data_IF_561922528261
#
_entry.id   IF_561922528261
#
_cell.length_a   1.000
_cell.length_b   1.000
_cell.length_c   1.000
_cell.angle_alpha   90.00
_cell.angle_beta   90.00
_cell.angle_gamma   90.00
#
_symmetry.space_group_name_H-M   'P 1'
#
loop_
_entity.id
_entity.type
_entity.pdbx_description
1 polymer ?
#
# COMPACT_ATOMS: atom_id res chain seq x y z
N UNK A 1 1.63 -22.62 -2.59
CA UNK A 1 0.57 -20.86 -2.41
C UNK A 1 0.20 -21.09 -0.72
N UNK A 2 0.80 -20.03 0.18
CA UNK A 2 0.27 -19.22 1.42
C UNK A 2 -1.09 -19.44 1.77
N UNK A 3 -2.30 -19.21 0.67
CA UNK A 3 -3.71 -18.82 1.21
C UNK A 3 -4.03 -19.54 1.04
N UNK A 4 -4.80 -19.46 2.44
CA UNK A 4 -5.78 -20.60 2.32
C UNK A 4 -7.01 -20.17 1.81
N UNK A 5 -7.91 -20.58 1.47
CA UNK A 5 -9.74 -20.40 1.32
C UNK A 5 -10.91 -21.58 1.12
N UNK A 6 -12.03 -20.84 1.58
CA UNK A 6 -13.02 -21.55 1.96
C UNK A 6 -13.94 -21.07 0.75
N UNK A 7 -15.08 -21.79 0.92
CA UNK A 7 -16.68 -21.75 0.38
C UNK A 7 -17.04 -20.39 1.29
N UNK A 8 -17.89 -19.42 0.95
CA UNK A 8 -17.77 -17.95 1.32
C UNK A 8 -19.29 -18.62 2.53
N UNK A 9 -19.89 -19.28 1.66
CA UNK A 9 -20.85 -20.09 2.77
C UNK A 9 -20.65 -20.80 4.05
N UNK A 10 -19.28 -21.57 3.43
CA UNK A 10 -19.21 -22.50 4.95
C UNK A 10 -18.24 -21.72 6.49
N UNK A 11 -18.22 -20.13 5.61
CA UNK A 11 -18.05 -19.50 7.12
C UNK A 11 -19.22 -18.00 7.23
N UNK A 12 -19.98 -18.25 6.63
CA UNK A 12 -21.07 -17.29 6.37
C UNK A 12 -22.21 -17.98 5.94
N UNK A 13 -23.05 -18.89 6.18
CA UNK A 13 -24.01 -19.45 5.74
C UNK A 13 -25.09 -19.04 4.99
N UNK A 14 -25.22 -17.40 5.06
CA UNK A 14 -26.17 -16.46 4.12
C UNK A 14 -25.40 -15.42 3.28
N UNK A 15 -23.96 -15.76 3.27
CA UNK A 15 -23.17 -15.05 1.95
C UNK A 15 -23.67 -15.31 1.35
N UNK A 16 -23.69 -14.31 0.34
CA UNK A 16 -24.13 -13.41 -1.22
C UNK A 16 -23.27 -14.19 -2.02
N UNK A 17 -22.44 -14.77 -1.98
CA UNK A 17 -20.77 -15.20 -2.66
C UNK A 17 -21.28 -16.41 -2.55
N UNK A 18 -21.55 -16.99 -1.85
CA UNK A 18 -21.87 -18.87 -1.64
C UNK A 18 -20.95 -19.48 -1.92
N UNK A 19 -20.70 -20.40 -3.17
CA UNK A 19 -19.75 -21.14 -3.35
C UNK A 19 -18.93 -20.23 -4.06
N UNK A 20 -18.70 -19.16 -3.86
CA UNK A 20 -17.08 -18.61 -3.68
C UNK A 20 -16.23 -18.81 -2.80
N UNK A 21 -14.88 -19.36 -3.89
CA UNK A 21 -13.60 -19.47 -2.81
C UNK A 21 -13.23 -17.91 -2.22
N UNK A 22 -13.63 -17.87 -1.20
CA UNK A 22 -13.32 -16.71 -0.39
C UNK A 22 -11.63 -17.14 0.31
N UNK A 23 -10.78 -15.37 0.53
CA UNK A 23 -9.68 -15.89 1.04
C UNK A 23 -9.63 -15.96 2.67
N UNK A 24 -9.84 -17.19 3.37
CA UNK A 24 -9.92 -17.31 4.60
C UNK A 24 -7.99 -16.94 5.52
N UNK A 25 -7.19 -17.02 5.16
CA UNK A 25 -5.34 -17.04 5.73
C UNK A 25 -4.99 -16.19 4.43
N UNK A 26 -3.77 -15.61 5.13
CA UNK A 26 -2.35 -15.85 4.05
C UNK A 26 -1.22 -15.84 4.88
N UNK A 27 -0.39 -16.83 4.71
CA UNK A 27 0.54 -17.06 5.11
C UNK A 27 1.79 -15.83 5.10
N UNK A 28 2.51 -15.78 6.24
CA UNK A 28 3.46 -14.73 6.25
C UNK A 28 4.64 -15.02 4.40
N UNK A 29 5.23 -13.72 4.27
CA UNK A 29 6.57 -13.76 3.10
C UNK A 29 7.39 -13.86 3.72
N UNK A 30 8.22 -14.80 3.08
CA UNK A 30 9.65 -14.42 3.40
C UNK A 30 10.24 -12.95 3.53
N UNK A 31 11.84 -12.92 4.61
CA UNK A 31 12.23 -11.29 3.40
C UNK A 31 12.53 -11.67 2.42
N UNK A 32 13.14 -12.48 1.50
CA UNK A 32 13.32 -12.51 0.19
C UNK A 32 12.43 -12.24 -1.04
N UNK A 33 11.48 -12.84 -0.25
CA UNK A 33 9.37 -12.53 -1.31
C UNK A 33 9.38 -10.92 -0.92
N UNK A 34 9.77 -10.38 0.20
CA UNK A 34 9.12 -9.41 0.75
C UNK A 34 10.14 -7.90 -0.32
N UNK A 35 11.49 -8.65 -0.34
CA UNK A 35 12.46 -7.81 -0.97
C UNK A 35 12.50 -7.51 -2.78
N UNK A 36 11.87 -8.67 -3.15
CA UNK A 36 11.99 -9.20 -4.31
C UNK A 36 9.95 -8.75 -4.85
N UNK A 37 9.27 -7.98 -4.62
CA UNK A 37 8.40 -8.24 -4.87
C UNK A 37 8.15 -6.26 -4.45
N UNK A 38 9.35 -5.65 -3.50
CA UNK A 38 9.44 -4.44 -3.56
C UNK A 38 10.30 -4.01 -4.29
N UNK A 39 11.55 -4.65 -4.96
CA UNK A 39 12.10 -3.92 -6.12
C UNK A 39 11.35 -4.26 -7.54
N UNK A 40 11.08 -5.55 -8.06
CA UNK A 40 10.24 -4.96 -8.56
C UNK A 40 8.43 -4.05 -8.69
N UNK A 41 8.19 -3.99 -7.66
CA UNK A 41 7.24 -2.29 -7.82
C UNK A 41 8.50 -1.24 -7.78
N UNK A 42 9.27 -1.21 -7.31
CA UNK A 42 9.87 -0.02 -7.11
C UNK A 42 10.43 0.67 -8.81
N UNK A 43 10.83 -0.46 -9.30
CA UNK A 43 10.84 -0.41 -11.25
C UNK A 43 9.63 -0.46 -11.64
N UNK A 44 8.67 -0.48 -11.39
CA UNK A 44 7.29 -0.19 -12.28
C UNK A 44 7.14 1.57 -11.82
N UNK A 45 7.56 1.39 -10.39
CA UNK A 45 7.27 3.37 -10.03
C UNK A 45 8.18 4.12 -10.78
N UNK A 46 9.26 3.89 -10.96
CA UNK A 46 10.39 4.04 -11.80
C UNK A 46 9.86 4.57 -13.44
N UNK A 47 9.57 3.74 -14.05
CA UNK A 47 8.73 3.46 -14.63
C UNK A 47 7.66 5.15 -14.56
N UNK A 48 6.72 5.12 -13.97
CA UNK A 48 5.62 5.82 -14.03
C UNK A 48 6.45 7.44 -13.73
N UNK A 49 7.64 7.54 -13.27
CA UNK A 49 8.05 8.45 -12.71
C UNK A 49 8.52 9.02 -13.94
N UNK A 50 9.55 8.31 -14.36
CA UNK A 50 10.22 8.43 -16.05
C UNK A 50 9.60 9.09 -17.10
N UNK A 51 8.23 8.49 -16.92
CA UNK A 51 7.08 8.84 -18.45
C UNK A 51 6.21 10.20 -17.59
N UNK A 52 6.52 10.51 -16.37
CA UNK A 52 5.89 11.85 -15.75
C UNK A 52 4.42 11.46 -15.54
N UNK A 53 4.06 10.29 -15.40
CA UNK A 53 3.25 9.84 -14.62
C UNK A 53 2.40 10.25 -12.86
N UNK A 54 3.76 9.92 -12.63
CA UNK A 54 3.74 10.42 -10.72
C UNK A 54 5.12 10.87 -10.47
N UNK A 55 5.08 11.75 -9.68
CA UNK A 55 6.09 12.90 -9.47
C UNK A 55 7.06 11.53 -8.33
N UNK A 56 6.71 11.22 -7.50
CA UNK A 56 6.72 9.90 -6.56
C UNK A 56 6.40 8.88 -6.20
N UNK A 57 6.76 7.83 -5.89
CA UNK A 57 6.19 6.87 -5.27
C UNK A 57 6.41 6.15 -3.51
N UNK A 58 5.78 5.75 -2.56
CA UNK A 58 6.40 4.94 -1.93
C UNK A 58 5.69 3.72 -1.69
N UNK A 59 6.51 2.93 -1.66
CA UNK A 59 5.65 1.45 -1.65
C UNK A 59 6.09 0.61 -0.01
N UNK A 60 5.25 -0.07 0.54
CA UNK A 60 5.02 -0.62 1.84
C UNK A 60 4.80 -2.21 1.64
N UNK A 61 5.67 -3.28 2.49
CA UNK A 61 5.56 -4.04 2.64
C UNK A 61 5.33 -4.79 3.62
N UNK A 62 4.92 -5.74 4.20
CA UNK A 62 5.68 -6.32 5.40
C UNK A 62 6.16 -5.72 6.56
N UNK A 63 6.16 -4.34 6.56
CA UNK A 63 6.77 -3.33 7.21
C UNK A 63 8.18 -3.09 7.14
N UNK A 64 8.40 -3.34 5.35
CA UNK A 64 9.67 -2.54 4.74
C UNK A 64 9.00 -1.64 3.86
N UNK A 65 10.14 -0.40 3.38
CA UNK A 65 9.54 0.41 2.41
C UNK A 65 10.57 0.63 1.17
N UNK A 66 10.03 1.04 -0.09
CA UNK A 66 10.98 1.66 -0.96
C UNK A 66 10.40 2.51 -1.18
N UNK A 67 11.37 3.85 -1.96
CA UNK A 67 10.77 5.05 -2.05
C UNK A 67 11.33 5.66 -3.86
N UNK A 68 10.68 5.85 -4.76
CA UNK A 68 10.77 6.28 -6.11
C UNK A 68 10.37 7.89 -6.29
N UNK A 69 11.77 8.25 -6.74
CA UNK A 69 11.94 9.92 -6.28
C UNK A 69 12.07 10.50 -5.10
N UNK A 70 12.13 12.00 -5.57
CA UNK A 70 12.26 12.75 -4.08
C UNK A 70 10.84 13.02 -3.85
N UNK A 71 10.54 12.42 -2.03
CA UNK A 71 9.76 12.71 -1.77
C UNK A 71 10.47 14.28 -0.41
N UNK A 72 10.09 15.25 -1.40
CA UNK A 72 10.10 16.97 -0.54
C UNK A 72 9.14 17.11 0.71
N UNK A 73 9.55 16.74 1.66
CA UNK A 73 8.67 16.96 2.77
C UNK A 73 8.82 18.61 2.41
N UNK A 74 7.57 18.99 2.40
CA UNK A 74 7.33 20.78 2.51
C UNK A 74 7.73 20.88 4.07
N UNK A 75 8.62 21.37 4.27
CA UNK A 75 8.44 22.46 5.52
C UNK A 75 7.35 22.60 6.26
N UNK A 76 6.55 22.44 7.34
CA UNK A 76 5.62 22.62 7.83
C UNK A 76 5.16 23.72 7.32
N UNK A 77 4.36 24.63 6.53
CA UNK A 77 3.41 25.58 6.62
C UNK A 77 3.23 26.63 7.42
N UNK A 78 4.45 27.64 7.83
CA UNK A 78 3.40 28.54 8.73
C UNK A 78 2.80 29.28 8.21
N UNK A 79 1.23 28.43 8.41
CA UNK A 79 -0.12 29.34 8.66
C UNK A 79 0.57 30.58 9.45
N UNK A 80 0.72 31.67 9.04
CA UNK A 80 1.14 32.54 10.62
C UNK A 80 -0.32 32.43 10.94
N UNK A 81 -0.41 32.27 12.38
CA UNK A 81 -1.23 32.56 13.54
C UNK A 81 -1.71 33.57 13.19
N UNK A 82 -3.04 34.22 12.06
CA UNK A 82 -3.50 35.61 12.38
C UNK A 82 -4.76 35.59 13.45
N UNK A 83 -3.26 35.77 14.46
CA UNK A 83 -4.17 36.39 16.01
C UNK A 83 -5.62 36.82 15.88
N UNK A 84 -6.77 36.92 15.46
CA UNK A 84 -7.61 37.61 15.66
C UNK A 84 -7.91 38.05 16.90
N UNK A 85 -6.78 39.26 17.19
CA UNK A 85 -7.28 40.09 18.59
C UNK A 85 -8.21 41.66 17.86
N UNK A 86 -9.46 41.47 17.98
CA UNK A 86 -9.92 43.00 18.69
C UNK A 86 -11.35 42.66 18.65
N UNK A 87 -12.04 42.79 19.96
CA UNK A 87 -13.54 43.24 19.96
C UNK A 87 -14.52 42.72 19.44
#
# INVERSE_FOLDING_TARGET
PAVERALARDLAPDSDLGDRLVTQGVGALSPGEVARALDNGLAVAEDFRRRGLVAASALFLAGEARISGAIALAAPNKHAQEEFADA
#
